data_IF_227446972209
#
_entry.id   IF_227446972209
#
_cell.length_a   1.000
_cell.length_b   1.000
_cell.length_c   1.000
_cell.angle_alpha   90.00
_cell.angle_beta   90.00
_cell.angle_gamma   90.00
#
_symmetry.space_group_name_H-M   'P 1'
#
loop_
_entity.id
_entity.type
_entity.pdbx_description
1 polymer ?
#
# COMPACT_ATOMS: atom_id res chain seq x y z
N UNK A 1 -10.37 -14.91 16.01
CA UNK A 1 -8.96 -14.22 15.80
C UNK A 1 -7.93 -14.72 16.23
N UNK A 2 -6.92 -15.00 15.89
CA UNK A 2 -5.40 -15.33 16.61
C UNK A 2 -4.75 -14.33 17.29
N UNK A 3 -4.57 -14.05 18.74
CA UNK A 3 -4.02 -12.71 19.02
C UNK A 3 -2.66 -12.99 19.08
N UNK A 4 -1.82 -14.20 18.99
CA UNK A 4 -0.80 -14.09 18.11
C UNK A 4 -0.16 -13.79 16.57
N UNK A 5 -1.24 -13.69 15.81
CA UNK A 5 -1.13 -13.34 14.48
C UNK A 5 -1.42 -11.88 14.48
N UNK A 6 -2.45 -11.38 15.30
CA UNK A 6 -2.38 -9.91 15.41
C UNK A 6 -1.13 -9.13 16.25
N UNK A 7 -0.92 -9.85 17.08
CA UNK A 7 0.48 -9.43 17.80
C UNK A 7 1.61 -9.37 16.74
N UNK A 8 2.22 -10.65 15.82
CA UNK A 8 3.08 -10.45 14.98
C UNK A 8 2.65 -9.45 13.89
N UNK A 9 1.78 -8.85 13.52
CA UNK A 9 1.27 -7.76 12.44
C UNK A 9 1.62 -6.50 13.10
N UNK A 10 1.53 -6.41 14.49
CA UNK A 10 1.32 -5.37 15.12
C UNK A 10 3.21 -4.73 15.05
N UNK A 11 3.47 -5.44 15.68
CA UNK A 11 5.22 -5.63 15.49
C UNK A 11 6.06 -5.47 14.42
N UNK A 12 5.45 -6.01 13.60
CA UNK A 12 5.73 -6.38 11.81
C UNK A 12 5.78 -4.83 11.47
N UNK A 13 4.24 -3.64 11.32
CA UNK A 13 4.31 -3.11 11.11
C UNK A 13 4.90 -1.58 11.86
N UNK A 14 5.35 -2.03 13.25
CA UNK A 14 6.17 -1.05 13.63
C UNK A 14 7.38 -0.98 13.57
N UNK A 15 7.99 -2.27 13.25
CA UNK A 15 9.43 -2.50 12.76
C UNK A 15 9.59 -2.06 11.48
N UNK A 16 8.48 -1.95 10.26
CA UNK A 16 8.63 -1.37 9.41
C UNK A 16 8.77 -0.27 9.22
N UNK A 17 8.30 0.75 10.15
CA UNK A 17 7.62 2.37 10.36
C UNK A 17 9.14 3.16 10.68
N UNK A 18 9.77 2.11 11.74
CA UNK A 18 11.16 2.40 11.69
C UNK A 18 12.17 2.44 11.01
N UNK A 19 11.90 1.76 10.07
CA UNK A 19 13.08 1.77 8.83
C UNK A 19 12.88 2.66 8.18
N UNK A 20 11.43 2.65 7.10
CA UNK A 20 10.35 3.73 6.91
C UNK A 20 11.14 5.27 7.50
N UNK A 21 11.06 5.97 8.78
CA UNK A 21 11.36 6.83 9.40
C UNK A 21 12.68 6.57 9.00
N UNK A 22 14.25 6.27 8.97
CA UNK A 22 15.40 6.34 9.00
C UNK A 22 15.43 6.47 7.49
N UNK A 23 14.58 6.15 6.32
CA UNK A 23 14.80 6.23 4.87
C UNK A 23 14.28 7.59 4.44
N UNK A 24 13.07 8.43 4.72
CA UNK A 24 12.69 9.54 5.18
C UNK A 24 13.62 10.40 5.32
N UNK A 25 14.65 10.12 6.76
CA UNK A 25 15.43 11.38 7.43
C UNK A 25 16.48 11.42 5.91
N UNK A 26 16.84 10.36 5.63
CA UNK A 26 18.31 10.45 4.74
C UNK A 26 17.64 11.31 3.43
N UNK A 27 16.81 10.75 2.78
CA UNK A 27 16.11 11.58 1.48
C UNK A 27 15.55 12.59 1.70
N UNK A 28 15.21 13.47 3.30
CA UNK A 28 14.84 14.63 3.39
C UNK A 28 16.45 15.67 3.38
N UNK A 29 17.12 14.57 4.26
CA UNK A 29 18.87 15.43 4.10
C UNK A 29 19.52 16.21 2.54
N UNK A 30 19.13 15.29 1.88
CA UNK A 30 19.35 14.87 0.12
C UNK A 30 18.48 16.00 -0.66
N UNK A 31 17.44 16.35 -0.03
CA UNK A 31 16.64 17.02 -0.65
C UNK A 31 15.99 16.50 -1.84
N UNK A 32 15.48 14.98 -1.55
CA UNK A 32 15.03 14.15 -2.71
C UNK A 32 13.26 14.34 -2.10
N UNK A 33 12.57 14.44 -3.15
CA UNK A 33 11.36 14.51 -2.41
C UNK A 33 10.51 13.41 -2.85
N UNK A 34 9.58 13.01 -1.65
CA UNK A 34 9.09 11.74 -1.40
C UNK A 34 7.72 11.29 -1.86
N UNK A 35 7.08 10.66 -2.31
CA UNK A 35 6.00 9.97 -2.65
C UNK A 35 5.75 8.94 -2.15
N UNK A 36 5.06 8.49 -1.54
CA UNK A 36 4.52 7.25 -1.13
C UNK A 36 3.68 6.50 -1.54
N UNK A 37 3.81 5.02 -2.22
CA UNK A 37 2.62 4.79 -2.79
C UNK A 37 1.98 3.12 -2.03
N UNK A 38 0.66 3.20 -1.58
CA UNK A 38 0.01 2.19 -0.87
C UNK A 38 -0.84 1.31 -2.10
N UNK A 39 -0.43 0.06 -1.85
CA UNK A 39 -1.39 -0.90 -2.73
C UNK A 39 -1.81 -2.32 -2.16
N UNK A 40 -3.09 -2.71 -1.83
CA UNK A 40 -3.15 -3.46 -1.50
C UNK A 40 -2.58 -5.51 -1.98
N UNK A 41 -2.72 -6.08 -0.91
CA UNK A 41 -1.76 -7.53 -1.25
C UNK A 41 -2.92 -7.83 -1.51
N UNK A 42 -2.94 -9.05 -2.60
CA UNK A 42 -4.37 -9.89 -2.92
C UNK A 42 -5.40 -10.25 -1.93
N UNK A 43 -4.43 -10.78 -0.81
CA UNK A 43 -5.28 -11.32 0.42
C UNK A 43 -6.02 -10.23 1.00
N UNK A 44 -5.49 -8.51 1.04
CA UNK A 44 -5.83 -8.08 2.16
C UNK A 44 -7.11 -7.34 1.15
N UNK A 45 -7.33 -7.62 -0.10
CA UNK A 45 -8.18 -7.24 -0.97
C UNK A 45 -9.36 -8.11 -0.91
N UNK A 46 -9.00 -9.56 -0.51
CA UNK A 46 -10.01 -10.62 -0.77
C UNK A 46 -10.87 -10.90 0.82
N UNK A 47 -9.90 -10.47 2.08
CA UNK A 47 -10.05 -10.62 3.13
C UNK A 47 -10.71 -9.00 3.58
N UNK A 48 -10.43 -8.12 2.90
CA UNK A 48 -10.90 -7.08 3.31
C UNK A 48 -9.87 -6.37 4.81
N UNK A 49 -8.76 -6.40 4.54
CA UNK A 49 -8.04 -6.09 5.52
C UNK A 49 -8.37 -4.09 5.71
N UNK A 50 -8.40 -3.88 7.15
CA UNK A 50 -9.04 -2.46 7.48
C UNK A 50 -7.66 -2.12 8.55
N UNK A 51 -6.59 -2.82 8.51
CA UNK A 51 -5.60 -2.41 9.33
C UNK A 51 -4.32 -1.65 8.72
N UNK A 52 -3.69 -2.27 7.35
CA UNK A 52 -2.70 -1.48 6.83
C UNK A 52 -3.04 -0.17 6.47
N UNK A 53 -4.24 0.03 5.33
CA UNK A 53 -4.65 1.02 4.91
C UNK A 53 -4.75 2.69 6.20
N UNK A 54 -5.56 2.24 6.47
CA UNK A 54 -5.42 3.68 7.75
C UNK A 54 -4.17 3.82 8.73
N UNK A 55 -3.20 2.91 9.17
CA UNK A 55 -1.84 2.71 9.85
C UNK A 55 -0.76 3.37 8.72
N UNK A 56 -0.99 3.26 7.49
CA UNK A 56 -0.03 4.10 7.26
C UNK A 56 -0.24 5.49 6.36
N UNK A 57 -1.99 5.63 6.39
CA UNK A 57 -2.17 6.94 6.02
C UNK A 57 -1.97 7.86 7.73
N UNK A 58 -2.00 7.49 8.14
CA UNK A 58 -1.86 8.48 9.65
C UNK A 58 -0.41 8.39 9.30
N UNK A 59 0.22 7.47 9.99
CA UNK A 59 1.82 7.63 9.51
C UNK A 59 2.04 8.57 8.76
N UNK A 60 2.21 8.76 7.16
CA UNK A 60 2.06 9.46 6.46
C UNK A 60 1.93 10.64 6.37
N UNK A 61 0.49 11.17 7.07
CA UNK A 61 0.10 12.31 7.43
C UNK A 61 0.70 12.94 8.68
N UNK A 62 1.66 12.03 9.76
CA UNK A 62 2.06 12.21 10.52
C UNK A 62 3.51 12.95 10.42
N UNK A 63 4.28 12.51 9.23
CA UNK A 63 5.53 12.75 8.82
C UNK A 63 5.04 13.74 7.73
N UNK A 64 4.56 13.88 7.63
CA UNK A 64 4.50 14.89 6.58
C UNK A 64 4.84 14.64 5.04
N UNK A 65 4.06 13.48 4.96
CA UNK A 65 4.69 12.80 3.36
C UNK A 65 3.14 12.87 2.61
N UNK A 66 3.65 12.96 1.23
CA UNK A 66 2.72 12.54 0.08
C UNK A 66 2.38 10.89 0.12
N UNK A 67 1.37 10.58 0.52
CA UNK A 67 0.66 9.10 0.13
C UNK A 67 -0.55 9.16 -0.60
N UNK A 68 -0.31 8.41 -1.68
CA UNK A 68 -0.87 7.68 -2.65
C UNK A 68 -2.13 6.69 -1.98
N UNK A 69 -2.79 6.34 -2.01
CA UNK A 69 -3.89 5.19 -1.23
C UNK A 69 -4.53 4.46 -2.40
N UNK A 70 -3.66 3.31 -2.77
CA UNK A 70 -5.01 2.75 -4.14
C UNK A 70 -5.50 1.29 -3.92
N UNK A 71 -6.09 1.39 -2.46
CA UNK A 71 -7.21 0.28 -2.30
C UNK A 71 -8.49 0.53 -2.57
N UNK A 72 -8.65 1.42 -2.91
CA UNK A 72 -10.13 1.87 -3.55
C UNK A 72 -10.07 1.49 -5.67
N UNK A 73 -8.91 1.62 -5.58
CA UNK A 73 -8.54 1.36 -6.83
C UNK A 73 -8.87 -0.37 -7.16
N UNK A 74 -8.99 -1.13 -6.38
CA UNK A 74 -8.69 -2.61 -6.60
C UNK A 74 -10.20 -2.92 -5.40
N UNK A 75 -11.37 -2.09 -5.18
CA UNK A 75 -12.23 -2.40 -4.59
C UNK A 75 -13.38 -2.62 -5.48
N UNK A 76 -13.73 -3.95 -4.97
CA UNK A 76 -14.77 -4.47 -6.21
C UNK A 76 -16.07 -4.99 -5.32
N UNK A 77 -17.51 -4.83 -5.79
CA UNK A 77 -18.23 -5.69 -4.94
C UNK A 77 -17.99 -7.50 -5.06
N UNK A 78 -17.10 -7.82 -6.17
CA UNK A 78 -16.70 -8.91 -6.45
C UNK A 78 -14.82 -9.21 -6.19
N UNK A 79 -14.44 -9.56 -4.64
CA UNK A 79 -12.93 -9.37 -4.09
C UNK A 79 -12.27 -10.42 -5.08
N UNK A 80 -13.16 -11.24 -5.42
CA UNK A 80 -11.97 -12.70 -6.06
C UNK A 80 -12.12 -12.37 -7.00
N UNK A 81 -12.74 -11.72 -7.92
CA UNK A 81 -12.94 -11.23 -9.58
C UNK A 81 -11.80 -10.49 -9.73
N UNK A 82 -11.63 -9.23 -9.07
CA UNK A 82 -10.94 -7.98 -9.16
C UNK A 82 -9.58 -8.25 -8.92
N UNK A 83 -9.39 -9.72 -7.91
CA UNK A 83 -7.97 -10.00 -7.77
C UNK A 83 -7.80 -10.56 -8.86
N UNK A 84 -8.38 -11.73 -9.68
CA UNK A 84 -8.16 -12.78 -10.67
C UNK A 84 -8.17 -12.02 -11.79
N UNK A 85 -8.49 -10.75 -11.79
CA UNK A 85 -8.73 -10.01 -13.33
C UNK A 85 -7.26 -8.98 -12.94
N UNK A 86 -6.56 -8.50 -11.67
CA UNK A 86 -5.59 -7.90 -11.65
C UNK A 86 -4.20 -8.25 -11.38
N UNK A 87 -3.81 -9.63 -10.69
CA UNK A 87 -3.11 -10.28 -10.38
C UNK A 87 -2.19 -11.52 -11.56
N UNK A 88 -1.64 -11.83 -11.20
CA UNK A 88 -0.98 -12.93 -11.85
C UNK A 88 -1.21 -14.13 -11.32
N UNK A 89 -2.26 -15.16 -11.77
CA UNK A 89 -2.71 -15.91 -11.22
C UNK A 89 -0.99 -17.11 -10.31
N UNK A 90 -1.35 -16.75 -9.45
CA UNK A 90 -0.45 -17.86 -8.17
C UNK A 90 0.69 -16.83 -7.97
N UNK A 91 0.68 -15.61 -8.26
CA UNK A 91 1.61 -14.87 -7.98
C UNK A 91 1.02 -13.78 -7.38
N UNK A 92 1.57 -12.44 -6.48
CA UNK A 92 1.73 -11.31 -5.86
C UNK A 92 1.70 -10.33 -6.88
N UNK A 93 2.27 -10.12 -7.85
CA UNK A 93 2.80 -9.25 -9.10
C UNK A 93 1.34 -8.91 -10.03
N UNK A 94 1.37 -8.01 -10.40
CA UNK A 94 0.24 -7.31 -11.21
C UNK A 94 0.20 -7.78 -12.66
N UNK A 95 -0.58 -8.00 -12.87
CA UNK A 95 -1.05 -8.31 -14.26
C UNK A 95 -1.15 -7.10 -15.32
N UNK A 96 -0.90 -7.07 -16.62
CA UNK A 96 -1.27 -6.15 -17.53
C UNK A 96 -2.56 -4.99 -16.95
N UNK A 97 -3.65 -5.64 -16.53
CA UNK A 97 -4.43 -4.99 -16.05
C UNK A 97 -4.54 -4.29 -15.22
N UNK A 98 -4.03 -5.21 -13.75
CA UNK A 98 -3.64 -4.31 -12.58
C UNK A 98 -2.07 -2.78 -12.31
N UNK A 99 -1.20 -3.62 -13.48
CA UNK A 99 -0.39 -1.61 -14.16
C UNK A 99 -0.90 -1.45 -14.80
N UNK A 100 -1.82 -1.30 -15.54
CA UNK A 100 -2.29 -0.34 -16.27
C UNK A 100 -3.23 0.72 -15.21
N UNK A 101 -3.46 -0.25 -14.04
CA UNK A 101 -4.56 0.62 -13.16
C UNK A 101 -3.61 1.39 -12.20
N UNK A 102 -2.55 0.77 -12.05
CA UNK A 102 -1.59 1.72 -10.91
C UNK A 102 -1.50 2.91 -11.70
N UNK A 103 -0.81 2.45 -13.52
CA UNK A 103 0.00 3.18 -13.88
C UNK A 103 -1.36 4.79 -14.00
N UNK A 104 -2.18 4.71 -14.54
CA UNK A 104 -3.17 5.63 -14.65
C UNK A 104 -3.48 6.52 -13.57
N UNK A 105 -3.18 5.83 -12.48
CA UNK A 105 -3.58 6.47 -11.20
C UNK A 105 -2.23 7.28 -10.76
N UNK A 106 -0.98 6.58 -10.47
CA UNK A 106 0.16 7.76 -10.79
C UNK A 106 -0.08 8.99 -11.56
N UNK A 107 -0.30 8.95 -12.69
CA UNK A 107 -0.58 9.80 -14.06
C UNK A 107 -1.36 10.76 -13.20
N UNK A 108 -2.49 10.40 -12.81
CA UNK A 108 -3.70 11.65 -12.45
C UNK A 108 -2.70 12.08 -10.49
N UNK A 109 -2.25 11.64 -10.25
CA UNK A 109 -1.93 12.20 -8.65
C UNK A 109 -0.55 12.90 -8.73
N UNK A 110 0.39 11.96 -9.69
CA UNK A 110 2.06 13.11 -9.69
C UNK A 110 2.07 13.42 -10.97
N UNK A 111 2.70 14.85 -10.28
CA UNK A 111 3.57 15.92 -11.32
C UNK A 111 4.64 15.45 -11.93
N UNK A 112 4.78 15.03 -12.89
CA UNK A 112 6.04 14.13 -13.42
C UNK A 112 6.49 15.63 -14.38
#
# INVERSE_FOLDING_TARGET
FDDTIFKNYKEGLVKSEKYLDKLIYILRRNNIEINFILYPHPSQIVYKDIYHEPYWIDWAKNNNISLISMYSDFDDEDKRKITLETFIFGDLHWNKLGTKIIFNRLISEINF
#
